data_IF_504838181660
#
_entry.id   IF_504838181660
#
_cell.length_a   1.000
_cell.length_b   1.000
_cell.length_c   1.000
_cell.angle_alpha   90.00
_cell.angle_beta   90.00
_cell.angle_gamma   90.00
#
_symmetry.space_group_name_H-M   'P 1'
#
loop_
_entity.id
_entity.type
_entity.pdbx_description
1 polymer ?
#
# COMPACT_ATOMS: atom_id res chain seq x y z
N UNK A 1 -7.02 45.35 -41.46
CA UNK A 1 -6.10 45.54 -40.66
C UNK A 1 -6.85 43.99 -39.55
N UNK A 2 -6.57 42.85 -40.16
CA UNK A 2 -5.99 41.95 -39.14
C UNK A 2 -6.71 41.42 -38.04
N UNK A 3 -7.54 40.60 -38.81
CA UNK A 3 -8.02 39.12 -37.83
C UNK A 3 -6.39 38.39 -37.59
N UNK A 4 -6.03 39.09 -36.39
CA UNK A 4 -4.68 37.81 -35.80
C UNK A 4 -5.60 36.55 -35.40
N UNK A 5 -5.41 35.50 -36.00
CA UNK A 5 -5.19 33.63 -35.92
C UNK A 5 -5.25 34.17 -34.39
N UNK A 6 -6.47 33.60 -33.45
CA UNK A 6 -5.94 33.22 -31.87
C UNK A 6 -5.89 31.54 -32.39
N UNK A 7 -4.52 31.25 -32.52
CA UNK A 7 -4.35 29.88 -32.37
C UNK A 7 -4.88 29.30 -31.00
N UNK A 8 -5.74 28.62 -30.73
CA UNK A 8 -6.38 28.49 -29.52
C UNK A 8 -5.04 26.76 -29.50
N UNK A 9 -3.72 27.42 -28.47
CA UNK A 9 -2.97 26.48 -27.86
C UNK A 9 -4.21 25.79 -27.19
N UNK A 10 -4.60 24.93 -27.25
CA UNK A 10 -5.07 23.34 -26.09
C UNK A 10 -4.10 23.08 -26.22
N UNK A 11 -3.14 23.46 -25.10
CA UNK A 11 -2.05 22.46 -24.42
C UNK A 11 -3.00 21.51 -23.90
N UNK A 12 -3.15 20.57 -24.59
CA UNK A 12 -3.47 19.28 -24.14
C UNK A 12 -2.05 18.84 -23.20
N UNK A 13 -2.29 19.64 -22.18
CA UNK A 13 -1.97 19.22 -20.82
C UNK A 13 -2.34 17.69 -20.77
N UNK A 14 -2.04 16.27 -21.79
CA UNK A 14 -2.32 15.36 -21.33
C UNK A 14 -1.90 15.28 -20.15
N UNK A 15 -2.11 14.78 -19.19
CA UNK A 15 -1.48 14.39 -17.59
C UNK A 15 -0.64 13.08 -18.63
N UNK A 16 0.82 13.40 -18.02
CA UNK A 16 1.79 12.56 -18.58
C UNK A 16 1.10 11.21 -17.30
N UNK A 17 0.55 10.40 -18.42
CA UNK A 17 -0.32 9.29 -17.55
C UNK A 17 1.22 8.40 -17.37
N UNK A 18 1.40 8.44 -16.06
CA UNK A 18 2.50 7.66 -15.67
C UNK A 18 1.78 6.21 -15.89
N UNK A 19 2.15 5.72 -16.96
CA UNK A 19 1.67 4.24 -17.08
C UNK A 19 2.32 3.25 -16.11
N UNK A 20 1.19 2.97 -14.91
CA UNK A 20 2.06 1.90 -14.07
C UNK A 20 1.67 0.43 -14.52
N UNK A 21 2.89 0.05 -14.94
CA UNK A 21 3.06 -0.98 -15.37
C UNK A 21 3.90 -2.22 -14.26
N UNK A 22 3.32 -3.03 -13.95
CA UNK A 22 3.60 -3.88 -12.81
C UNK A 22 4.04 -5.17 -13.62
N UNK A 23 5.34 -5.84 -13.16
CA UNK A 23 6.32 -6.60 -13.74
C UNK A 23 6.81 -7.38 -12.56
N UNK A 24 6.32 -8.77 -13.07
CA UNK A 24 6.96 -10.22 -12.02
C UNK A 24 8.35 -10.74 -12.73
N UNK A 25 9.41 -10.64 -12.63
CA UNK A 25 10.31 -12.05 -12.81
C UNK A 25 10.55 -12.61 -11.68
N UNK A 26 11.06 -14.32 -12.21
CA UNK A 26 12.20 -14.91 -11.48
C UNK A 26 13.07 -15.40 -11.71
N UNK A 27 13.76 -15.57 -10.99
CA UNK A 27 15.41 -16.13 -10.86
C UNK A 27 15.92 -16.33 -10.21
N UNK A 28 17.67 -16.16 -10.49
CA UNK A 28 18.42 -16.43 -9.34
C UNK A 28 19.16 -14.48 -9.42
N UNK A 29 19.57 -14.89 -7.70
CA UNK A 29 20.90 -14.12 -7.78
C UNK A 29 22.09 -14.70 -7.31
N UNK A 30 23.07 -14.57 -7.90
CA UNK A 30 24.33 -15.64 -7.84
C UNK A 30 23.56 -17.32 -7.88
N UNK A 31 23.60 -17.66 -6.51
CA UNK A 31 23.15 -19.62 -6.74
C UNK A 31 21.79 -19.11 -5.92
N UNK A 32 21.23 -18.49 -5.31
CA UNK A 32 19.83 -18.04 -4.79
C UNK A 32 18.58 -17.51 -5.74
N UNK A 33 17.88 -17.96 -5.62
CA UNK A 33 16.36 -18.13 -6.25
C UNK A 33 15.73 -16.89 -5.75
N UNK A 34 15.25 -15.78 -6.56
CA UNK A 34 14.81 -14.28 -6.40
C UNK A 34 13.77 -14.19 -6.99
N UNK A 35 12.83 -13.81 -6.64
CA UNK A 35 11.26 -13.05 -7.16
C UNK A 35 11.33 -11.51 -7.25
N UNK A 36 11.36 -10.54 -8.44
CA UNK A 36 11.42 -9.52 -8.21
C UNK A 36 10.13 -8.98 -8.82
N UNK A 37 9.44 -7.87 -8.05
CA UNK A 37 8.10 -6.95 -8.13
C UNK A 37 8.11 -5.82 -8.61
N UNK A 38 8.72 -5.35 -9.73
CA UNK A 38 8.51 -4.24 -10.13
C UNK A 38 7.02 -3.10 -10.44
N UNK A 39 7.37 -1.81 -9.90
CA UNK A 39 5.95 -1.38 -10.17
C UNK A 39 6.34 -0.06 -10.64
N UNK A 40 6.71 0.22 -12.01
CA UNK A 40 7.31 1.30 -12.48
C UNK A 40 8.67 1.56 -12.30
N UNK A 41 9.71 2.95 -11.35
CA UNK A 41 10.81 2.93 -11.20
C UNK A 41 11.46 2.62 -9.85
N UNK A 42 10.35 1.56 -9.25
CA UNK A 42 10.59 1.36 -7.80
C UNK A 42 10.60 -0.39 -7.65
N UNK A 43 11.37 -1.65 -6.96
CA UNK A 43 10.98 -2.64 -7.18
C UNK A 43 10.85 -3.13 -5.60
N UNK A 44 10.18 -4.27 -5.61
CA UNK A 44 10.74 -5.04 -3.84
C UNK A 44 10.84 -6.69 -4.46
N UNK A 45 11.99 -7.05 -4.10
CA UNK A 45 11.94 -8.41 -3.95
C UNK A 45 12.43 -8.92 -2.72
N UNK A 46 11.93 -10.32 -2.81
CA UNK A 46 12.05 -11.30 -1.91
C UNK A 46 13.42 -12.60 -2.65
N UNK A 47 14.29 -12.69 -1.25
CA UNK A 47 15.75 -13.94 -1.56
C UNK A 47 15.95 -14.36 -0.06
N UNK A 48 16.77 -15.53 -0.08
CA UNK A 48 16.93 -15.84 0.98
C UNK A 48 18.79 -15.84 0.80
N UNK A 49 19.08 -15.56 1.59
CA UNK A 49 20.91 -15.54 2.24
C UNK A 49 21.17 -16.93 2.72
N UNK A 50 20.61 -17.62 2.99
CA UNK A 50 20.99 -18.98 3.17
C UNK A 50 20.67 -19.49 4.33
N UNK A 51 20.05 -17.95 5.41
CA UNK A 51 19.52 -18.21 6.75
C UNK A 51 18.20 -17.43 7.30
N UNK A 52 17.61 -16.70 6.52
CA UNK A 52 16.35 -16.13 6.29
C UNK A 52 16.01 -15.91 5.21
N UNK A 53 15.12 -15.53 4.75
CA UNK A 53 14.14 -14.85 3.75
C UNK A 53 13.64 -13.39 4.24
N UNK A 54 14.47 -12.45 2.94
CA UNK A 54 14.43 -10.89 3.12
C UNK A 54 13.69 -10.10 2.27
N UNK A 55 12.36 -9.41 2.58
CA UNK A 55 12.07 -8.38 1.62
C UNK A 55 13.31 -7.09 1.40
N UNK A 56 13.60 -6.61 0.33
CA UNK A 56 14.28 -6.09 0.44
C UNK A 56 13.59 -4.87 -0.95
N UNK A 57 13.73 -3.18 -0.47
CA UNK A 57 13.06 -2.50 -1.82
C UNK A 57 14.71 -2.35 -2.46
N UNK A 58 13.98 -1.85 -3.99
CA UNK A 58 15.14 -1.33 -4.96
C UNK A 58 14.61 0.06 -5.18
N UNK A 59 15.33 1.19 -5.07
CA UNK A 59 15.11 2.41 -5.65
C UNK A 59 16.05 2.59 -6.99
N UNK A 60 15.89 2.97 -7.42
CA UNK A 60 16.62 3.65 -8.34
C UNK A 60 17.50 4.65 -8.49
N UNK A 61 18.55 4.46 -8.89
CA UNK A 61 19.82 5.36 -9.31
C UNK A 61 20.17 5.57 -10.88
N UNK A 62 20.25 6.44 -11.41
CA UNK A 62 20.70 6.93 -12.61
C UNK A 62 22.18 6.88 -12.90
N UNK A 63 22.84 5.81 -13.87
CA UNK A 63 24.20 5.92 -14.39
C UNK A 63 24.40 5.23 -15.51
N UNK A 64 24.90 6.03 -16.00
CA UNK A 64 25.33 5.57 -18.08
C UNK A 64 24.99 4.41 -18.62
N UNK A 65 25.28 5.41 -19.85
CA UNK A 65 24.41 4.46 -21.52
C UNK A 65 23.87 3.02 -21.23
N UNK A 66 24.36 1.76 -20.28
CA UNK A 66 24.50 0.71 -20.76
C UNK A 66 24.53 -0.26 -19.36
N UNK A 67 24.45 0.28 -18.38
CA UNK A 67 24.24 -0.80 -17.40
C UNK A 67 23.49 0.71 -15.91
N UNK A 68 22.09 0.07 -15.57
CA UNK A 68 21.27 0.92 -14.75
C UNK A 68 21.45 0.34 -13.05
N UNK A 69 21.31 1.04 -12.75
CA UNK A 69 21.91 1.14 -10.77
C UNK A 69 20.72 1.17 -9.77
N UNK A 70 20.64 0.04 -9.40
CA UNK A 70 19.88 0.41 -8.33
C UNK A 70 20.12 0.35 -6.36
N UNK A 71 20.00 1.00 -5.74
CA UNK A 71 20.28 0.84 -4.28
C UNK A 71 19.28 0.12 -3.86
N UNK A 72 19.57 -1.02 -2.70
CA UNK A 72 18.80 -1.79 -2.14
C UNK A 72 18.84 -1.69 -0.35
N UNK A 73 17.40 -1.46 -0.08
CA UNK A 73 17.28 -1.30 0.98
C UNK A 73 16.25 -2.01 2.01
N UNK A 74 16.64 -2.40 3.25
CA UNK A 74 15.31 -2.75 3.93
C UNK A 74 14.65 -2.57 3.90
N UNK A 75 13.49 -3.24 3.33
CA UNK A 75 11.60 -2.40 2.86
C UNK A 75 11.58 -1.46 4.40
N UNK A 76 11.43 -1.96 5.38
CA UNK A 76 11.25 -1.45 6.96
C UNK A 76 11.82 -0.21 7.36
N UNK A 77 13.09 -0.18 6.72
CA UNK A 77 14.08 0.99 6.73
C UNK A 77 14.85 1.88 5.17
N UNK A 78 14.23 2.85 5.41
CA UNK A 78 14.88 3.48 4.21
C UNK A 78 16.58 4.58 4.17
N UNK A 79 16.50 3.95 6.05
CA UNK A 79 17.70 4.44 6.95
C UNK A 79 18.73 4.12 6.05
N UNK A 80 19.00 2.13 6.16
CA UNK A 80 20.33 2.02 5.79
C UNK A 80 20.15 1.44 4.78
N UNK A 81 21.02 1.95 3.59
CA UNK A 81 21.69 1.51 2.05
C UNK A 81 22.70 0.41 2.34
N UNK A 82 22.13 -1.07 2.34
CA UNK A 82 23.02 -2.12 2.18
C UNK A 82 23.85 -2.20 0.93
N UNK A 83 23.66 -2.20 0.01
CA UNK A 83 23.93 -3.05 -1.44
C UNK A 83 23.72 -2.17 -2.57
N UNK A 84 24.02 -2.54 -3.69
CA UNK A 84 23.55 -2.79 -5.26
C UNK A 84 23.94 -3.39 -6.15
N UNK A 85 22.71 -3.34 -6.95
CA UNK A 85 21.86 -4.30 -8.13
C UNK A 85 22.12 -4.12 -9.37
N UNK A 86 22.94 -4.28 -10.56
CA UNK A 86 23.45 -3.81 -11.43
C UNK A 86 22.71 -4.36 -12.65
N UNK A 87 22.00 -3.93 -13.74
CA UNK A 87 21.05 -4.38 -14.50
C UNK A 87 21.39 -4.03 -15.74
N UNK A 88 21.90 -4.74 -16.64
CA UNK A 88 22.42 -4.32 -18.21
C UNK A 88 21.49 -4.01 -18.93
N UNK A 89 21.87 -3.50 -20.13
CA UNK A 89 20.74 -3.19 -21.22
C UNK A 89 19.16 -2.32 -20.61
N UNK A 90 19.59 -2.15 -19.84
CA UNK A 90 18.29 -1.35 -18.93
C UNK A 90 17.65 -0.18 -19.76
N UNK A 91 16.45 0.37 -19.69
CA UNK A 91 16.48 1.61 -20.00
C UNK A 91 15.00 1.93 -19.32
N UNK A 92 15.25 3.15 -18.70
CA UNK A 92 14.10 3.63 -17.40
C UNK A 92 12.77 3.85 -18.92
N UNK A 93 12.92 4.78 -19.65
CA UNK A 93 11.95 5.28 -20.51
C UNK A 93 11.36 4.04 -21.19
N UNK A 94 12.00 3.58 -21.82
CA UNK A 94 11.42 2.03 -22.49
C UNK A 94 11.16 0.69 -21.70
N UNK A 95 11.91 0.93 -20.30
CA UNK A 95 10.80 -0.39 -19.53
C UNK A 95 9.37 0.23 -19.05
N UNK A 96 9.07 2.07 -18.69
CA UNK A 96 7.82 2.29 -18.20
C UNK A 96 6.84 2.11 -19.34
N UNK A 97 7.67 2.16 -20.47
CA UNK A 97 6.45 2.56 -22.04
C UNK A 97 5.95 1.73 -22.52
N UNK A 98 7.16 0.49 -22.42
CA UNK A 98 7.24 -0.66 -23.54
C UNK A 98 7.09 -2.26 -22.71
N UNK A 99 5.80 -2.86 -23.52
CA UNK A 99 5.40 -4.18 -23.25
C UNK A 99 6.64 -5.47 -23.68
N UNK A 100 7.14 -5.36 -24.54
CA UNK A 100 8.00 -6.33 -25.21
C UNK A 100 9.25 -6.60 -24.74
N UNK A 101 9.94 -5.11 -24.25
CA UNK A 101 11.71 -5.28 -24.61
C UNK A 101 12.33 -5.52 -23.11
N UNK A 102 11.71 -6.28 -22.22
CA UNK A 102 12.66 -6.87 -21.20
C UNK A 102 11.97 -8.18 -20.79
N UNK A 103 11.94 -9.36 -21.85
CA UNK A 103 11.59 -10.73 -21.20
C UNK A 103 12.24 -11.37 -20.12
N UNK A 104 13.85 -11.11 -20.36
CA UNK A 104 14.67 -11.72 -19.34
C UNK A 104 15.49 -10.11 -18.80
N UNK A 105 15.52 -10.22 -17.61
CA UNK A 105 17.24 -9.04 -16.72
C UNK A 105 18.15 -9.98 -16.37
N UNK A 106 19.31 -9.11 -17.12
CA UNK A 106 20.85 -9.84 -16.60
C UNK A 106 21.80 -9.01 -15.86
N UNK A 107 21.89 -8.90 -15.16
CA UNK A 107 23.10 -8.17 -14.51
C UNK A 107 23.97 -8.88 -13.39
N UNK A 108 24.57 -8.03 -12.37
CA UNK A 108 25.25 -8.64 -11.30
C UNK A 108 24.47 -7.87 -9.96
N UNK A 109 24.54 -8.60 -8.76
CA UNK A 109 24.96 -7.54 -7.39
C UNK A 109 26.42 -7.96 -7.10
N UNK A 110 26.44 -6.74 -5.57
CA UNK A 110 27.87 -7.20 -5.42
C UNK A 110 29.22 -7.35 -5.92
N UNK A 111 29.84 -6.38 -7.00
CA UNK A 111 31.05 -6.35 -6.69
C UNK A 111 31.09 -7.52 -7.61
N UNK A 112 30.85 -7.37 -8.92
CA UNK A 112 30.53 -8.22 -10.47
C UNK A 112 30.48 -9.55 -9.94
N UNK A 113 30.39 -10.68 -9.04
CA UNK A 113 31.07 -12.17 -8.72
C UNK A 113 29.37 -12.30 -8.69
N UNK A 114 28.39 -11.96 -8.25
CA UNK A 114 27.00 -12.62 -8.09
C UNK A 114 26.09 -12.00 -9.54
N UNK A 115 25.98 -13.02 -10.21
CA UNK A 115 25.38 -13.01 -11.82
C UNK A 115 23.57 -12.58 -11.10
N UNK A 116 23.14 -12.08 -11.76
CA UNK A 116 21.74 -12.15 -11.80
C UNK A 116 21.21 -12.39 -13.39
N UNK A 117 19.97 -13.50 -13.29
CA UNK A 117 19.80 -13.75 -14.47
C UNK A 117 18.25 -13.76 -14.01
N UNK A 118 17.06 -13.75 -14.85
CA UNK A 118 15.64 -13.24 -14.16
C UNK A 118 14.76 -13.03 -15.73
N UNK A 119 13.57 -14.30 -15.34
CA UNK A 119 12.89 -14.44 -16.31
C UNK A 119 11.45 -13.58 -16.24
N UNK A 120 10.99 -12.77 -17.23
CA UNK A 120 9.72 -12.26 -17.14
C UNK A 120 8.82 -13.32 -16.72
N UNK A 121 7.93 -13.34 -15.88
CA UNK A 121 6.93 -14.54 -15.68
C UNK A 121 5.13 -13.77 -15.57
N UNK A 122 5.00 -12.32 -15.23
CA UNK A 122 3.42 -11.50 -15.43
C UNK A 122 4.01 -9.79 -15.76
N UNK A 123 3.22 -9.62 -16.48
CA UNK A 123 3.11 -8.22 -16.97
C UNK A 123 1.12 -7.61 -16.31
N UNK A 124 1.36 -6.55 -15.67
CA UNK A 124 0.05 -6.10 -16.60
C UNK A 124 0.13 -4.25 -16.28
N UNK A 125 -0.91 -3.53 -16.97
CA UNK A 125 -0.49 -2.35 -17.15
C UNK A 125 -2.11 -2.03 -16.46
N UNK A 126 -1.71 -0.73 -15.46
CA UNK A 126 -3.31 -0.70 -14.70
C UNK A 126 -4.02 0.21 -15.80
N UNK A 127 -3.25 1.00 -16.45
CA UNK A 127 -4.37 2.10 -17.38
C UNK A 127 -4.83 1.45 -18.88
N UNK A 128 -4.60 0.13 -19.41
CA UNK A 128 -4.87 -0.81 -19.85
C UNK A 128 -6.28 -1.37 -19.60
N UNK A 129 -7.78 -1.32 -19.83
CA UNK A 129 -8.45 -2.14 -19.11
C UNK A 129 -8.96 -3.31 -20.01
N UNK A 130 -8.20 -3.03 -21.75
CA UNK A 130 -8.68 -4.15 -22.76
C UNK A 130 -7.76 -5.06 -22.29
N UNK A 131 -6.87 -5.24 -21.65
CA UNK A 131 -5.73 -6.45 -21.06
C UNK A 131 -6.78 -7.39 -20.59
N UNK A 132 -6.14 -8.79 -21.01
CA UNK A 132 -6.45 -10.03 -21.06
C UNK A 132 -6.56 -10.18 -19.01
N UNK A 133 -7.62 -11.27 -18.81
CA UNK A 133 -8.42 -11.67 -17.29
C UNK A 133 -6.97 -12.72 -17.09
N UNK A 134 -6.63 -12.39 -15.61
CA UNK A 134 -5.91 -12.84 -15.06
C UNK A 134 -6.09 -13.22 -13.65
N UNK A 135 -5.53 -14.00 -12.89
CA UNK A 135 -6.23 -14.51 -11.56
C UNK A 135 -5.15 -15.03 -11.18
N UNK A 136 -5.01 -15.02 -9.71
CA UNK A 136 -4.18 -15.49 -8.58
C UNK A 136 -2.76 -15.57 -8.69
N UNK A 137 -2.67 -13.97 -9.45
CA UNK A 137 -0.98 -13.73 -9.10
C UNK A 137 -0.63 -13.21 -8.16
N UNK A 138 0.15 -13.74 -7.44
CA UNK A 138 0.97 -13.60 -6.94
C UNK A 138 1.89 -12.00 -6.45
N UNK A 139 1.72 -11.38 -5.67
CA UNK A 139 2.38 -10.05 -5.57
C UNK A 139 2.96 -9.56 -4.13
N UNK A 140 4.52 -9.51 -4.31
CA UNK A 140 4.99 -9.31 -2.77
C UNK A 140 5.01 -7.92 -2.43
N UNK A 141 4.87 -7.78 -1.13
CA UNK A 141 4.40 -6.78 -0.30
C UNK A 141 5.79 -6.55 -0.12
N UNK A 142 6.19 -4.92 0.19
CA UNK A 142 7.25 -4.10 0.88
C UNK A 142 7.49 -4.52 2.31
N UNK A 143 5.95 -4.03 3.20
CA UNK A 143 5.96 -4.05 4.15
C UNK A 143 6.28 -5.83 4.88
N UNK A 144 7.01 -5.83 6.22
CA UNK A 144 7.07 -7.19 6.32
C UNK A 144 6.61 -7.41 7.94
N UNK A 145 6.27 -8.07 8.80
CA UNK A 145 6.48 -8.26 10.04
C UNK A 145 8.03 -8.81 10.86
N UNK A 146 8.16 -8.60 12.04
CA UNK A 146 9.65 -9.01 12.41
C UNK A 146 9.56 -10.82 11.96
N UNK A 147 8.44 -11.47 12.23
CA UNK A 147 8.46 -13.05 11.65
C UNK A 147 8.10 -13.45 10.03
N UNK A 148 7.71 -12.44 9.57
CA UNK A 148 6.68 -12.78 8.22
C UNK A 148 6.99 -11.80 7.36
N UNK A 149 6.62 -12.07 6.00
CA UNK A 149 6.52 -11.58 5.16
C UNK A 149 5.21 -12.05 4.30
N UNK A 150 5.33 -11.34 3.17
CA UNK A 150 3.50 -11.31 2.63
C UNK A 150 3.38 -11.51 1.12
N UNK A 151 2.91 -12.19 0.58
CA UNK A 151 2.51 -12.09 -1.18
C UNK A 151 0.72 -11.77 -1.12
N UNK A 152 0.32 -10.51 -1.85
CA UNK A 152 -1.20 -10.23 -1.75
C UNK A 152 -1.30 -11.42 -3.04
N UNK A 153 -2.75 -11.79 -3.16
CA UNK A 153 -2.99 -12.71 -4.47
C UNK A 153 -4.14 -11.59 -5.31
N UNK A 154 -3.51 -11.39 -6.39
CA UNK A 154 -4.39 -9.94 -7.10
C UNK A 154 -4.68 -11.02 -8.37
N UNK A 155 -6.54 -10.34 -8.55
CA UNK A 155 -6.94 -11.12 -9.78
C UNK A 155 -7.93 -9.53 -10.26
N UNK A 156 -8.09 -9.98 -12.03
CA UNK A 156 -9.07 -8.82 -12.78
C UNK A 156 -9.50 -9.76 -13.67
N UNK A 157 -10.58 -9.00 -14.00
CA UNK A 157 -11.36 -9.80 -15.06
C UNK A 157 -11.48 -8.74 -16.16
N UNK A 158 -11.93 -8.34 -16.99
CA UNK A 158 -11.91 -7.88 -18.02
C UNK A 158 -12.66 -6.46 -17.90
N UNK A 159 -12.15 -5.37 -18.67
CA UNK A 159 -12.86 -4.16 -18.01
C UNK A 159 -12.66 -3.78 -16.99
N UNK A 160 -11.99 -4.61 -16.30
CA UNK A 160 -12.04 -4.04 -14.84
C UNK A 160 -10.71 -3.83 -14.32
N UNK A 161 -10.26 -3.08 -13.19
CA UNK A 161 -9.18 -3.03 -12.42
C UNK A 161 -8.80 -4.31 -11.56
N UNK A 162 -7.38 -3.94 -11.63
CA UNK A 162 -6.79 -5.79 -10.43
C UNK A 162 -7.52 -5.51 -9.08
N UNK A 163 -7.76 -6.11 -8.49
CA UNK A 163 -8.02 -6.64 -7.33
C UNK A 163 -7.78 -7.57 -6.41
N UNK A 164 -7.07 -7.34 -5.11
CA UNK A 164 -6.59 -8.53 -4.53
C UNK A 164 -8.16 -9.02 -3.59
N UNK A 165 -7.39 -10.48 -3.60
CA UNK A 165 -8.48 -11.61 -3.29
C UNK A 165 -8.09 -12.32 -2.36
N UNK A 166 -7.06 -11.94 -2.06
CA UNK A 166 -5.99 -13.06 -1.31
C UNK A 166 -4.54 -12.49 -0.66
N UNK A 167 -4.17 -12.94 0.61
CA UNK A 167 -2.89 -12.81 1.38
C UNK A 167 -2.15 -13.98 1.73
N UNK A 168 -1.09 -14.17 0.87
CA UNK A 168 -0.12 -15.49 1.41
C UNK A 168 0.80 -15.21 2.71
N UNK A 169 0.68 -15.71 4.00
CA UNK A 169 1.68 -15.35 4.47
C UNK A 169 2.69 -16.13 5.04
N UNK A 170 3.95 -15.72 4.75
CA UNK A 170 5.25 -16.78 5.01
C UNK A 170 6.17 -16.28 6.27
N UNK A 171 6.60 -17.51 6.65
CA UNK A 171 7.41 -17.24 7.79
C UNK A 171 9.44 -16.98 6.83
N UNK A 172 9.68 -15.73 7.72
CA UNK A 172 11.08 -15.39 7.21
C UNK A 172 12.02 -16.34 7.44
N UNK A 173 12.17 -17.27 8.27
CA UNK A 173 13.50 -18.54 8.83
C UNK A 173 13.30 -19.33 7.94
N UNK A 174 12.32 -19.82 7.11
CA UNK A 174 12.42 -21.10 6.62
C UNK A 174 11.40 -20.88 5.30
N UNK A 175 10.77 -19.89 4.65
CA UNK A 175 10.28 -19.59 3.30
C UNK A 175 8.55 -20.69 3.77
N UNK A 176 8.39 -21.13 5.22
CA UNK A 176 7.09 -21.83 4.99
C UNK A 176 5.84 -21.14 4.55
N UNK A 177 4.89 -21.14 3.45
CA UNK A 177 3.21 -20.76 3.81
C UNK A 177 3.17 -21.30 5.13
N UNK A 178 2.53 -20.31 6.22
CA UNK A 178 1.98 -20.24 7.53
C UNK A 178 0.18 -20.15 6.87
N UNK A 179 0.12 -19.13 6.46
CA UNK A 179 -1.58 -19.07 6.20
C UNK A 179 -1.64 -18.67 4.68
N UNK A 180 -2.93 -18.50 4.38
CA UNK A 180 -3.90 -18.19 3.00
C UNK A 180 -5.21 -17.60 4.22
N UNK A 181 -5.39 -15.95 3.69
CA UNK A 181 -6.30 -14.93 4.02
C UNK A 181 -6.96 -15.08 3.00
N UNK A 182 -8.22 -15.62 2.30
CA UNK A 182 -8.84 -15.71 0.64
C UNK A 182 -10.46 -15.07 1.12
N UNK A 183 -10.66 -14.34 2.19
CA UNK A 183 -11.89 -13.88 2.48
C UNK A 183 -11.93 -12.34 2.45
N UNK A 184 -11.15 -11.74 1.10
CA UNK A 184 -10.90 -10.53 1.10
C UNK A 184 -12.22 -10.29 -0.20
N UNK A 185 -12.55 -9.11 0.10
CA UNK A 185 -13.41 -8.41 -0.97
C UNK A 185 -13.01 -6.95 -0.62
N UNK A 186 -12.89 -6.36 -1.91
CA UNK A 186 -13.37 -4.77 -2.43
C UNK A 186 -12.11 -4.20 -1.49
N UNK A 187 -10.91 -4.86 -2.28
CA UNK A 187 -9.51 -4.18 -1.83
C UNK A 187 -9.24 -3.76 -3.57
N UNK A 188 -8.91 -2.38 -3.54
CA UNK A 188 -8.14 -2.37 -5.01
C UNK A 188 -6.34 -2.79 -4.94
N UNK A 189 -5.73 -3.08 -5.57
CA UNK A 189 -4.60 -3.39 -6.25
C UNK A 189 -3.61 -1.92 -6.13
N UNK A 190 -2.65 -1.75 -5.34
CA UNK A 190 -1.76 -0.79 -5.74
C UNK A 190 -0.43 -0.80 -6.12
N UNK A 191 0.17 -2.07 -6.19
CA UNK A 191 1.31 -2.64 -6.04
C UNK A 191 1.91 -3.11 -4.80
N UNK A 192 3.17 -2.59 -4.33
CA UNK A 192 3.92 -3.47 -3.55
C UNK A 192 3.37 -2.84 -1.74
N UNK A 193 2.07 -1.89 -1.93
CA UNK A 193 2.01 -0.75 -0.94
C UNK A 193 0.83 -1.46 -0.21
N UNK A 194 -0.17 -2.38 -0.62
CA UNK A 194 -1.30 -2.87 0.11
C UNK A 194 -1.07 -3.75 1.28
N UNK A 195 -0.26 -3.72 1.85
CA UNK A 195 0.17 -4.02 3.42
C UNK A 195 0.96 -3.19 4.45
N UNK A 196 0.22 -2.48 5.21
CA UNK A 196 0.81 -1.99 6.08
C UNK A 196 1.61 -2.55 7.64
N UNK A 197 2.83 -2.25 7.91
CA UNK A 197 3.05 -2.99 9.31
C UNK A 197 4.12 -1.89 9.99
N UNK A 198 4.52 -1.99 11.26
CA UNK A 198 5.37 -1.23 12.04
C UNK A 198 6.18 -2.57 13.02
N UNK A 199 7.22 -2.26 13.32
CA UNK A 199 8.34 -2.91 14.64
C UNK A 199 7.03 -2.86 15.87
N UNK A 200 6.55 -2.04 15.58
CA UNK A 200 5.51 -1.16 17.24
C UNK A 200 4.48 -2.43 17.11
N UNK A 201 3.50 -2.42 16.11
CA UNK A 201 2.49 -2.84 15.59
C UNK A 201 2.25 -4.26 16.15
N UNK A 202 0.95 -4.17 17.36
CA UNK A 202 0.62 -5.56 18.56
C UNK A 202 -0.30 -5.40 19.04
N UNK A 203 -1.56 -5.48 17.90
CA UNK A 203 -3.55 -4.97 17.84
C UNK A 203 -3.36 -5.84 19.02
N UNK A 204 -3.00 -6.98 18.98
CA UNK A 204 -3.77 -7.86 19.99
C UNK A 204 -2.54 -7.82 21.36
N UNK A 205 -1.94 -6.88 21.79
CA UNK A 205 -1.22 -7.06 22.91
C UNK A 205 -0.96 -8.29 23.19
N UNK A 206 0.02 -9.09 22.75
CA UNK A 206 0.90 -10.22 23.00
C UNK A 206 1.87 -10.29 23.08
N UNK A 207 2.29 -9.10 22.44
CA UNK A 207 4.25 -8.79 22.57
C UNK A 207 4.90 -9.52 21.25
N UNK A 208 4.16 -9.78 20.26
CA UNK A 208 5.09 -10.39 19.28
C UNK A 208 5.11 -9.57 18.02
N UNK A 209 4.46 -8.51 17.88
CA UNK A 209 4.81 -7.25 16.87
C UNK A 209 4.17 -7.79 15.39
N UNK A 210 3.80 -9.00 15.60
CA UNK A 210 3.16 -9.57 14.09
C UNK A 210 1.66 -9.36 13.92
N UNK A 211 1.65 -7.72 13.67
CA UNK A 211 0.32 -7.39 13.16
C UNK A 211 -0.13 -6.49 12.09
N UNK A 212 -0.45 -6.44 10.90
CA UNK A 212 -0.19 -5.43 9.79
C UNK A 212 -2.42 -5.06 9.64
N UNK A 213 -2.39 -4.20 8.09
CA UNK A 213 -3.40 -3.41 7.70
C UNK A 213 -3.97 -3.99 6.80
N UNK A 214 -4.23 -4.69 5.71
CA UNK A 214 -4.04 -4.55 4.18
C UNK A 214 -5.24 -3.01 3.91
N UNK A 215 -4.78 -2.43 3.18
CA UNK A 215 -5.26 -1.27 2.78
C UNK A 215 -6.87 -1.88 1.88
N UNK A 216 -7.74 -1.64 1.66
CA UNK A 216 -8.65 -1.66 0.91
C UNK A 216 -9.08 -0.35 -0.56
N UNK A 217 -8.68 0.75 -0.16
CA UNK A 217 -8.64 1.90 -1.35
C UNK A 217 -7.71 2.67 -0.55
N UNK A 218 -6.89 3.15 -2.05
CA UNK A 218 -6.20 4.55 -1.58
C UNK A 218 -6.68 5.81 -2.61
N UNK A 219 -7.74 6.23 -1.95
CA UNK A 219 -7.95 7.60 -3.24
C UNK A 219 -6.51 8.56 -2.47
N UNK A 220 -6.44 9.32 -3.56
CA UNK A 220 -5.66 10.57 -3.63
C UNK A 220 -6.54 11.71 -3.39
N UNK A 221 -5.82 13.05 -3.12
CA UNK A 221 -6.50 14.03 -2.03
C UNK A 221 -6.41 14.29 -0.76
N UNK A 222 -6.79 15.67 -0.50
CA UNK A 222 -6.77 16.08 1.24
C UNK A 222 -7.69 15.53 2.10
N UNK A 223 -8.73 14.59 1.91
CA UNK A 223 -10.08 14.31 2.21
C UNK A 223 -9.76 12.36 2.72
N UNK A 224 -8.71 11.54 1.82
CA UNK A 224 -8.53 10.37 1.58
C UNK A 224 -8.45 9.89 2.84
N UNK A 225 -9.65 8.16 2.85
CA UNK A 225 -10.00 7.72 3.68
C UNK A 225 -9.12 6.38 3.33
N UNK A 226 -7.81 6.05 4.09
CA UNK A 226 -7.49 4.52 3.58
C UNK A 226 -8.37 3.69 4.71
N UNK A 227 -9.50 2.86 3.99
CA UNK A 227 -10.19 1.88 4.75
C UNK A 227 -9.06 0.65 5.28
N UNK A 228 -9.26 -0.17 6.14
CA UNK A 228 -7.85 -1.30 6.48
C UNK A 228 -9.05 -2.17 6.95
N UNK A 229 -8.41 -3.62 6.66
CA UNK A 229 -8.63 -4.43 7.46
C UNK A 229 -7.55 -4.84 8.40
N UNK A 230 -7.61 -4.96 9.64
CA UNK A 230 -6.79 -4.90 10.71
C UNK A 230 -6.42 -6.69 10.94
N UNK A 231 -5.05 -6.97 10.95
CA UNK A 231 -5.04 -8.55 11.64
C UNK A 231 -3.97 -8.69 12.73
N UNK A 232 -4.12 -9.81 13.46
CA UNK A 232 -3.13 -10.12 13.94
C UNK A 232 -2.40 -11.90 14.28
N UNK A 233 -1.14 -11.99 14.82
CA UNK A 233 -0.26 -13.21 14.91
C UNK A 233 -1.27 -13.55 16.15
N UNK A 234 -2.09 -15.32 16.78
CA UNK A 234 -2.58 -15.34 17.71
C UNK A 234 -1.29 -16.90 17.45
N UNK A 235 -0.24 -16.62 18.64
CA UNK A 235 0.52 -17.67 19.08
C UNK A 235 -0.15 -19.29 19.31
N UNK A 236 -1.34 -19.00 19.87
CA UNK A 236 -2.29 -20.35 20.55
C UNK A 236 -2.96 -21.19 19.07
N UNK A 237 -3.18 -20.39 18.22
CA UNK A 237 -3.82 -20.38 17.03
C UNK A 237 -2.52 -20.62 15.90
N UNK A 238 -1.52 -20.60 15.70
CA UNK A 238 -0.52 -20.46 15.18
C UNK A 238 -0.83 -19.79 13.81
N UNK A 239 -1.72 -18.56 13.81
CA UNK A 239 -2.51 -18.09 12.71
C UNK A 239 -2.76 -16.45 12.88
N UNK A 240 -2.55 -15.99 11.80
CA UNK A 240 -3.31 -14.28 11.82
C UNK A 240 -5.02 -14.67 12.07
N UNK A 241 -5.41 -13.89 12.64
CA UNK A 241 -6.76 -13.64 12.69
C UNK A 241 -7.05 -12.03 12.90
N UNK A 242 -8.41 -11.74 11.84
CA UNK A 242 -9.30 -10.67 11.78
C UNK A 242 -9.52 -10.43 13.38
N UNK A 243 -9.32 -8.68 13.72
CA UNK A 243 -9.84 -8.29 14.42
C UNK A 243 -11.19 -7.31 14.71
N UNK A 244 -11.48 -7.55 14.09
CA UNK A 244 -12.86 -6.43 13.46
C UNK A 244 -12.84 -4.89 14.33
N UNK A 245 -11.24 -4.61 13.86
CA UNK A 245 -10.90 -3.23 13.71
C UNK A 245 -11.17 -2.94 12.18
N UNK A 246 -12.45 -2.17 11.66
CA UNK A 246 -12.95 -1.74 10.57
C UNK A 246 -12.93 -0.02 9.99
N UNK A 247 -12.78 0.62 9.40
CA UNK A 247 -12.45 2.16 9.66
C UNK A 247 -11.24 1.97 8.72
N UNK A 248 -10.45 3.47 9.41
CA UNK A 248 -9.77 4.07 9.10
C UNK A 248 -8.63 4.71 10.21
N UNK A 249 -7.64 5.33 9.59
CA UNK A 249 -6.64 5.59 10.59
C UNK A 249 -6.61 5.65 11.69
N UNK A 250 -6.13 4.42 12.38
CA UNK A 250 -6.14 3.53 13.65
C UNK A 250 -5.16 4.54 14.14
N UNK A 251 -5.06 5.02 15.84
CA UNK A 251 -4.60 4.92 16.48
C UNK A 251 -4.78 3.89 17.91
N UNK A 252 -3.80 2.99 17.96
CA UNK A 252 -3.28 1.89 19.35
C UNK A 252 -2.93 2.76 20.52
N UNK A 253 -3.66 2.46 21.80
CA UNK A 253 -3.48 2.52 22.86
C UNK A 253 -3.04 1.10 23.81
N UNK A 254 -1.90 0.98 23.86
CA UNK A 254 -1.17 0.04 24.71
C UNK A 254 -2.00 -0.30 25.72
N UNK A 255 -1.54 1.18 26.78
CA UNK A 255 -1.98 1.05 28.21
C UNK A 255 -3.07 0.36 28.36
N UNK A 256 -4.30 1.18 27.71
CA UNK A 256 -5.79 0.99 28.13
C UNK A 256 -6.42 -0.14 27.48
N UNK A 257 -5.91 -0.30 25.95
CA UNK A 257 -6.08 -1.80 25.14
C UNK A 257 -7.10 -0.59 24.10
N UNK A 258 -6.84 0.40 23.72
CA UNK A 258 -8.05 0.79 22.93
C UNK A 258 -7.24 1.08 21.69
N UNK A 259 -8.13 1.15 20.61
CA UNK A 259 -7.90 1.74 19.42
C UNK A 259 -9.01 2.52 19.18
N UNK A 260 -8.30 3.50 18.63
CA UNK A 260 -8.85 5.10 18.20
C UNK A 260 -9.20 5.04 16.80
N UNK A 261 -10.67 5.24 15.84
CA UNK A 261 -10.41 6.07 14.88
C UNK A 261 -10.96 7.28 14.67
N UNK A 262 -10.36 7.90 13.93
CA UNK A 262 -10.96 9.55 13.72
C UNK A 262 -11.11 9.74 11.92
N UNK A 263 -12.17 10.61 11.99
CA UNK A 263 -13.05 10.84 10.60
C UNK A 263 -12.65 12.46 10.78
N UNK A 264 -13.03 12.90 9.51
CA UNK A 264 -13.85 13.94 9.17
C UNK A 264 -14.85 14.00 8.37
N UNK A 265 -15.81 14.33 8.03
CA UNK A 265 -16.84 14.29 7.14
C UNK A 265 -17.24 16.26 7.22
N UNK A 266 -17.67 16.23 5.54
CA UNK A 266 -17.89 17.21 5.39
C UNK A 266 -19.12 17.67 5.68
N UNK A 267 -19.79 19.45 6.35
CA UNK A 267 -21.01 19.68 6.88
C UNK A 267 -21.38 19.98 5.81
N UNK A 268 -22.60 20.68 5.79
CA UNK A 268 -23.75 21.44 5.07
C UNK A 268 -23.12 22.11 4.06
N UNK A 269 -21.70 23.21 5.18
CA UNK A 269 -21.05 24.26 3.53
C UNK A 269 -19.70 24.17 4.01
N UNK A 270 -19.07 24.78 2.69
CA UNK A 270 -17.38 24.65 2.34
C UNK A 270 -16.59 24.82 3.85
N UNK A 271 -16.82 25.43 5.04
CA UNK A 271 -16.40 25.91 6.13
C UNK A 271 -16.90 25.20 7.18
N UNK A 272 -17.68 23.67 6.82
CA UNK A 272 -18.46 22.88 8.19
C UNK A 272 -17.49 22.11 7.74
N UNK A 273 -16.96 21.45 9.39
CA UNK A 273 -16.06 20.18 9.39
C UNK A 273 -17.44 19.55 10.74
N UNK A 274 -17.40 18.28 10.17
CA UNK A 274 -17.97 17.06 11.53
C UNK A 274 -16.71 15.99 11.29
N UNK A 275 -15.76 16.48 12.94
CA UNK A 275 -14.96 15.36 13.10
C UNK A 275 -15.69 14.12 13.92
N UNK A 276 -15.60 13.17 13.68
CA UNK A 276 -15.82 11.72 14.30
C UNK A 276 -15.11 10.79 15.03
N UNK A 277 -15.19 10.81 16.01
CA UNK A 277 -14.06 9.83 16.73
C UNK A 277 -14.99 8.27 17.59
N UNK A 278 -13.87 7.41 17.22
CA UNK A 278 -14.60 5.71 17.59
C UNK A 278 -13.68 5.34 18.08
N UNK A 279 -13.96 5.18 19.38
CA UNK A 279 -13.30 4.16 20.47
C UNK A 279 -13.55 2.69 20.54
N UNK A 280 -12.38 1.72 20.47
CA UNK A 280 -12.87 0.71 20.07
C UNK A 280 -12.09 0.03 21.54
N UNK A 281 -12.41 -1.12 22.40
CA UNK A 281 -12.21 -1.53 23.53
C UNK A 281 -11.59 -3.01 22.28
N UNK A 282 -10.28 -3.34 22.85
CA UNK A 282 -9.97 -4.83 22.76
C UNK A 282 -10.78 -5.28 23.73
N UNK A 283 -11.19 -6.86 23.49
CA UNK A 283 -11.77 -7.97 23.98
C UNK A 283 -11.02 -9.24 23.86
N UNK A 284 -10.76 -10.04 24.79
CA UNK A 284 -9.90 -11.35 25.01
C UNK A 284 -10.92 -11.28 23.54
N UNK A 285 -9.86 -12.74 23.20
CA UNK A 285 -10.55 -13.64 22.09
C UNK A 285 -10.14 -12.90 20.32
N UNK A 286 -8.84 -11.86 20.95
CA UNK A 286 -8.62 -11.16 19.44
C UNK A 286 -9.68 -10.36 18.56
N UNK A 287 -10.28 -9.48 19.50
CA UNK A 287 -11.49 -9.29 18.64
C UNK A 287 -11.92 -7.36 19.07
N UNK A 288 -12.37 -6.59 18.84
CA UNK A 288 -12.71 -5.26 19.03
C UNK A 288 -13.93 -5.02 18.98
N UNK A 289 -14.10 -4.01 20.08
CA UNK A 289 -15.81 -3.92 20.30
C UNK A 289 -15.61 -2.39 20.11
N UNK A 290 -16.72 -1.62 19.31
CA UNK A 290 -16.69 -0.07 19.38
C UNK A 290 -17.81 -0.12 20.65
N UNK A 291 -17.44 0.54 21.57
CA UNK A 291 -17.62 0.88 22.69
C UNK A 291 -18.29 2.52 22.92
N UNK A 292 -17.21 2.87 22.32
CA UNK A 292 -17.95 4.59 22.24
C UNK A 292 -17.80 5.68 20.65
N UNK A 293 -18.60 6.54 20.12
CA UNK A 293 -18.69 7.16 19.53
C UNK A 293 -18.81 8.93 19.98
N UNK A 294 -17.41 9.58 20.11
CA UNK A 294 -17.97 11.21 19.67
C UNK A 294 -18.07 11.86 18.63
N UNK A 295 -19.10 12.95 18.39
CA UNK A 295 -19.22 13.52 17.47
C UNK A 295 -19.13 14.87 17.29
N UNK A 296 -18.26 15.65 16.70
CA UNK A 296 -18.35 17.19 17.22
C UNK A 296 -18.69 17.67 15.72
N UNK A 297 -19.69 18.85 15.91
CA UNK A 297 -19.33 19.72 14.41
C UNK A 297 -18.64 20.40 14.85
N UNK A 298 -17.45 21.39 14.22
CA UNK A 298 -16.88 22.40 13.76
C UNK A 298 -17.45 23.30 12.70
N UNK A 299 -17.59 24.42 12.93
CA UNK A 299 -17.45 25.62 11.76
C UNK A 299 -15.98 26.68 11.52
N UNK A 300 -15.28 26.70 10.85
CA UNK A 300 -14.14 26.81 10.26
C UNK A 300 -13.96 28.49 10.58
N UNK A 301 -14.06 29.21 10.91
CA UNK A 301 -13.60 31.04 11.32
C UNK A 301 -12.70 31.45 10.47
N UNK A 302 -11.54 31.78 11.02
CA UNK A 302 -10.00 32.28 10.15
C UNK A 302 -9.42 31.19 10.00
N UNK A 303 -8.20 31.17 8.90
CA UNK A 303 -6.94 30.61 8.88
C UNK A 303 -5.93 31.20 9.45
N UNK A 304 -5.71 30.94 11.06
CA UNK A 304 -4.23 32.11 11.31
C UNK A 304 -3.24 31.66 10.31
N UNK A 305 -2.78 32.90 9.34
CA UNK A 305 -1.81 32.79 8.44
C UNK A 305 -0.52 32.62 8.67
N UNK A 306 0.07 32.46 9.54
CA UNK A 306 1.58 32.13 11.06
C UNK A 306 0.95 30.95 11.10
N UNK A 307 0.48 30.25 11.11
CA UNK A 307 0.64 28.92 12.16
C UNK A 307 -0.48 27.45 11.24
N UNK A 308 -0.30 27.64 9.84
CA UNK A 308 -1.35 26.27 9.39
C UNK A 308 -2.47 25.81 10.73
N UNK A 309 -2.87 26.79 11.49
CA UNK A 309 -3.64 26.53 12.55
C UNK A 309 -5.09 26.55 12.12
N UNK A 310 -6.10 25.55 11.93
CA UNK A 310 -7.54 25.73 11.95
C UNK A 310 -8.26 26.86 13.45
N UNK A 311 -8.55 27.70 13.09
CA UNK A 311 -9.50 28.29 13.96
C UNK A 311 -11.06 27.73 14.30
N UNK A 312 -11.74 27.20 14.88
CA UNK A 312 -12.76 26.96 14.28
C UNK A 312 -13.85 28.10 15.47
N UNK A 313 -14.90 28.72 14.73
CA UNK A 313 -15.47 30.07 15.29
C UNK A 313 -16.54 29.30 16.50
N UNK A 314 -16.91 27.80 15.54
CA UNK A 314 -18.39 26.69 16.53
C UNK A 314 -17.98 25.57 16.81
N UNK A 315 -18.24 25.29 18.04
CA UNK A 315 -17.88 23.60 18.31
C UNK A 315 -18.72 23.17 19.17
N UNK A 316 -19.82 21.70 19.11
CA UNK A 316 -20.90 21.24 19.46
C UNK A 316 -21.24 19.97 19.47
N UNK A 317 -21.48 19.30 19.84
CA UNK A 317 -22.05 17.85 19.64
C UNK A 317 -22.99 18.11 18.33
N UNK A 318 -22.80 16.69 17.45
CA UNK A 318 -23.71 16.63 16.58
C UNK A 318 -24.97 16.74 16.81
N UNK A 319 -25.87 16.86 15.90
CA UNK A 319 -27.26 16.50 15.84
C UNK A 319 -27.37 14.86 15.42
N UNK A 320 -28.55 14.31 15.85
CA UNK A 320 -28.32 12.25 15.06
C UNK A 320 -28.46 12.81 14.04
N UNK A 321 -29.04 13.69 12.96
CA UNK A 321 -28.92 13.41 11.29
C UNK A 321 -27.19 13.65 11.04
N UNK A 322 -26.71 14.90 11.72
CA UNK A 322 -25.46 14.96 11.34
C UNK A 322 -24.22 13.80 11.72
N UNK A 323 -24.48 12.75 12.56
CA UNK A 323 -24.42 11.55 12.91
C UNK A 323 -24.61 10.76 11.76
N UNK A 324 -25.35 10.68 11.54
CA UNK A 324 -25.88 9.76 10.66
C UNK A 324 -25.42 9.75 9.39
N UNK A 325 -25.82 11.27 8.56
CA UNK A 325 -25.34 11.02 7.55
C UNK A 325 -23.52 11.31 7.07
N UNK A 326 -22.60 11.49 8.71
CA UNK A 326 -21.55 11.23 8.91
C UNK A 326 -21.14 9.79 8.34
N UNK A 327 -22.10 9.05 9.62
CA UNK A 327 -21.57 7.61 9.19
C UNK A 327 -21.88 6.84 7.96
N UNK A 328 -22.89 7.58 7.25
CA UNK A 328 -23.19 6.69 5.95
C UNK A 328 -22.08 7.18 5.06
N UNK A 329 -21.23 8.24 4.68
CA UNK A 329 -20.52 8.49 4.19
C UNK A 329 -18.77 8.43 4.41
N UNK A 330 -18.66 7.95 5.51
CA UNK A 330 -17.67 6.91 6.26
C UNK A 330 -17.26 6.03 6.58
N UNK A 331 -18.32 4.79 6.38
CA UNK A 331 -18.82 3.52 5.89
C UNK A 331 -19.29 2.94 4.89
N UNK A 332 -19.94 4.17 3.64
CA UNK A 332 -20.22 3.67 2.53
C UNK A 332 -20.24 5.03 1.45
N UNK A 333 -18.98 5.12 0.74
CA UNK A 333 -18.51 6.79 0.19
C UNK A 333 -19.40 6.71 -1.13
N UNK A 334 -19.54 5.11 -1.48
CA UNK A 334 -20.54 5.41 -3.17
C UNK A 334 -21.60 5.47 -3.76
N UNK A 335 -22.83 5.65 -2.36
CA UNK A 335 -24.31 6.29 -2.50
C UNK A 335 -24.45 7.86 -1.98
N UNK A 336 -23.94 8.22 -3.11
CA UNK A 336 -24.38 10.12 -3.58
C UNK A 336 -25.06 9.82 -4.81
#
# INVERSE_FOLDING_TARGET
MSYKKIILLFLLLIPAISQAIFRVYTGNVGKNEADFYFDSEKAVFVYTNGKDYQVRLLDFVENNANEFNFKTYYANSYKKMIDKIFIKDFNVVTFNDGSENYQQLAGYAFGKDSKINLDKIFEYNEYSLDEAEFSNIDYLQRDSTKDFYFKVIVSKNQKEKAHIVGVKIFNKKDGRLIQVIDDISECEFHGYISIKTNESFDFNFYGNNNSFFIVKDQLSGSNNIDKYYAYSYDKKQQKFVKLNLYGNDFSIDDEDKFAYSYKYCPGKKEDEVISLKNNFKYLENNRYKRVETECLYKEVGTMVVNSNLLVFTKQRECTPKELSNCRKFVDDPYED
#
